data_IF_160218212323
#
_entry.id   IF_160218212323
#
_cell.length_a   1.000
_cell.length_b   1.000
_cell.length_c   1.000
_cell.angle_alpha   90.00
_cell.angle_beta   90.00
_cell.angle_gamma   90.00
#
_symmetry.space_group_name_H-M   'P 1'
#
loop_
_entity.id
_entity.type
_entity.pdbx_description
1 polymer ?
#
# COMPACT_ATOMS: atom_id res chain seq x y z
N UNK A 1 -6.58 9.72 -20.74
CA UNK A 1 -7.83 9.22 -20.17
C UNK A 1 -7.77 9.15 -18.76
N UNK A 2 -7.74 9.47 -17.36
CA UNK A 2 -7.67 9.20 -16.34
C UNK A 2 -8.63 8.01 -15.85
N UNK A 3 -9.77 7.65 -16.42
CA UNK A 3 -11.00 7.04 -16.63
C UNK A 3 -10.41 5.85 -17.11
N UNK A 4 -9.88 5.47 -18.13
CA UNK A 4 -9.02 4.12 -18.52
C UNK A 4 -7.72 3.94 -18.01
N UNK A 5 -7.03 4.60 -17.60
CA UNK A 5 -5.88 4.69 -16.72
C UNK A 5 -6.46 3.70 -14.76
N UNK A 6 -7.92 4.06 -14.81
CA UNK A 6 -8.30 3.41 -13.52
C UNK A 6 -9.27 2.16 -13.87
N UNK A 7 -9.95 2.19 -15.37
CA UNK A 7 -10.04 0.65 -15.55
C UNK A 7 -8.99 -0.32 -15.59
N UNK A 8 -8.37 0.22 -16.04
CA UNK A 8 -6.89 -0.75 -16.59
C UNK A 8 -6.02 -1.50 -14.83
N UNK A 9 -6.10 -0.56 -13.99
CA UNK A 9 -6.02 -0.30 -12.39
C UNK A 9 -7.10 -1.60 -11.74
N UNK A 10 -8.04 -1.66 -12.04
CA UNK A 10 -9.32 -2.40 -12.17
C UNK A 10 -8.85 -3.77 -12.45
N UNK A 11 -8.67 -3.69 -13.58
CA UNK A 11 -8.37 -5.17 -14.59
C UNK A 11 -7.11 -6.19 -13.73
N UNK A 12 -6.26 -5.18 -13.49
CA UNK A 12 -5.18 -5.82 -12.80
C UNK A 12 -5.19 -6.14 -11.53
N UNK A 13 -6.32 -5.53 -10.75
CA UNK A 13 -6.41 -6.04 -9.57
C UNK A 13 -7.25 -6.95 -9.37
N UNK A 14 -8.29 -7.08 -10.42
CA UNK A 14 -8.93 -8.52 -10.51
C UNK A 14 -8.27 -9.71 -11.20
N UNK A 15 -7.11 -9.59 -11.76
CA UNK A 15 -6.56 -10.24 -12.63
C UNK A 15 -5.35 -10.89 -11.01
N UNK A 16 -5.15 -10.28 -10.45
CA UNK A 16 -4.42 -10.81 -9.24
C UNK A 16 -5.09 -11.07 -7.86
N UNK A 17 -6.62 -10.77 -7.60
CA UNK A 17 -7.42 -11.06 -6.64
C UNK A 17 -8.39 -12.77 -7.08
N UNK A 18 -8.56 -12.64 -8.57
CA UNK A 18 -9.63 -13.55 -8.92
C UNK A 18 -9.11 -14.90 -9.87
N UNK A 19 -7.93 -14.47 -10.17
CA UNK A 19 -6.89 -15.42 -11.34
C UNK A 19 -5.33 -15.89 -10.67
N UNK A 20 -4.79 -15.42 -10.57
CA UNK A 20 -3.19 -15.21 -9.55
C UNK A 20 -3.42 -16.01 -8.63
N UNK A 21 -4.21 -15.39 -7.63
CA UNK A 21 -4.03 -15.76 -6.47
C UNK A 21 -5.13 -17.08 -6.29
N UNK A 22 -5.99 -17.11 -6.17
CA UNK A 22 -6.40 -18.52 -6.80
C UNK A 22 -5.55 -19.72 -7.08
N UNK A 23 -5.08 -19.56 -8.27
CA UNK A 23 -3.77 -20.41 -8.89
C UNK A 23 -2.59 -20.68 -8.28
N UNK A 24 -1.84 -19.84 -7.01
CA UNK A 24 -0.85 -19.86 -6.10
C UNK A 24 -1.58 -20.59 -5.04
N UNK A 25 -2.77 -20.67 -4.76
CA UNK A 25 -3.07 -21.56 -3.61
C UNK A 25 -3.26 -22.99 -4.33
N UNK A 26 -3.73 -23.09 -5.39
CA UNK A 26 -3.93 -24.69 -5.84
C UNK A 26 -2.47 -24.93 -6.44
N UNK A 27 -1.17 -24.17 -6.37
CA UNK A 27 -0.23 -24.82 -6.77
C UNK A 27 0.56 -25.13 -5.53
N UNK A 28 0.41 -24.36 -4.37
CA UNK A 28 1.41 -24.23 -2.62
C UNK A 28 0.34 -24.68 -2.05
N UNK A 29 -0.58 -25.42 -2.62
CA UNK A 29 -1.86 -26.27 -0.95
C UNK A 29 -2.10 -25.45 -0.37
N UNK A 30 -1.33 -24.14 0.10
CA UNK A 30 -1.87 -23.10 0.94
C UNK A 30 -3.19 -22.25 0.91
N UNK A 31 -3.35 -21.81 1.84
CA UNK A 31 -4.62 -20.56 2.08
C UNK A 31 -4.31 -19.61 2.81
N UNK A 32 -3.25 -19.61 3.37
CA UNK A 32 -2.64 -18.68 4.58
C UNK A 32 -2.90 -17.00 3.35
N UNK A 33 -2.99 -15.88 4.51
CA UNK A 33 -2.91 -14.81 3.32
C UNK A 33 -1.51 -14.23 3.36
N UNK A 34 -1.07 -13.55 2.33
CA UNK A 34 0.01 -13.15 1.36
C UNK A 34 -0.17 -11.88 1.99
N UNK A 35 1.03 -11.43 1.61
CA UNK A 35 2.05 -10.39 2.04
C UNK A 35 1.75 -9.25 0.37
N UNK A 36 1.43 -8.47 0.23
CA UNK A 36 1.41 -7.37 -0.70
C UNK A 36 3.31 -6.38 -0.31
N UNK A 37 3.72 -6.61 -1.42
CA UNK A 37 5.03 -5.61 -1.39
C UNK A 37 5.37 -4.51 -2.72
N UNK A 38 5.89 -3.29 -2.77
CA UNK A 38 6.36 -3.11 -3.73
C UNK A 38 7.22 -1.19 -3.27
N UNK A 39 7.85 -1.01 -3.98
CA UNK A 39 8.83 0.50 -4.48
C UNK A 39 8.01 1.18 -5.21
N UNK A 40 7.97 2.50 -4.98
CA UNK A 40 7.32 3.63 -5.97
C UNK A 40 5.96 3.61 -6.12
N UNK A 41 5.52 3.31 -7.62
CA UNK A 41 4.16 2.96 -8.50
C UNK A 41 4.09 1.86 -7.49
N UNK A 42 4.66 0.91 -7.65
CA UNK A 42 4.66 -0.82 -6.77
C UNK A 42 3.90 -0.67 -5.47
N UNK A 43 4.76 0.08 -4.59
CA UNK A 43 4.02 0.75 -3.33
C UNK A 43 2.49 1.58 -3.19
N UNK A 44 1.85 2.03 -4.21
CA UNK A 44 0.64 2.69 -4.32
C UNK A 44 0.00 1.13 -4.46
N UNK A 45 0.43 0.20 -5.36
CA UNK A 45 -0.05 -1.42 -5.83
C UNK A 45 -0.59 -1.66 -4.53
N UNK A 46 0.63 -1.66 -3.91
CA UNK A 46 0.24 -2.95 -3.01
C UNK A 46 -0.42 -2.76 -1.34
N UNK A 47 -0.29 -1.06 -1.64
CA UNK A 47 -1.13 -0.66 0.05
C UNK A 47 -2.51 -0.73 -0.96
N UNK A 48 -3.12 0.08 -1.79
CA UNK A 48 -4.24 -0.56 -2.20
C UNK A 48 -4.64 -1.68 -2.21
N UNK A 49 -4.19 -2.88 -2.85
CA UNK A 49 -4.73 -4.15 -3.09
C UNK A 49 -4.98 -4.53 -1.15
N UNK A 50 -3.52 -4.24 0.26
CA UNK A 50 -3.51 -4.46 0.86
C UNK A 50 -5.24 -3.93 1.99
N UNK A 51 -5.26 -2.29 1.28
CA UNK A 51 -6.50 -1.97 1.99
C UNK A 51 -8.07 -2.30 1.65
N UNK A 52 -7.41 -2.84 0.23
CA UNK A 52 -9.19 -3.10 -0.36
C UNK A 52 -9.63 -4.45 -0.22
N UNK A 53 -8.45 -5.75 0.41
CA UNK A 53 -8.94 -7.04 0.17
C UNK A 53 -8.00 -7.20 1.71
N UNK A 54 -8.08 -6.95 2.77
CA UNK A 54 -7.74 -7.24 4.45
C UNK A 54 -7.95 -8.83 4.43
N UNK A 55 -8.79 -9.11 3.89
CA UNK A 55 -8.74 -10.69 3.84
C UNK A 55 -8.07 -11.82 2.87
N UNK A 56 -7.61 -11.00 1.98
CA UNK A 56 -6.68 -12.07 1.62
C UNK A 56 -4.69 -11.13 1.74
N UNK A 57 -4.79 -10.38 2.26
CA UNK A 57 -3.29 -9.76 2.80
C UNK A 57 -3.33 -9.48 4.15
N UNK A 58 -2.48 -9.78 4.59
CA UNK A 58 -2.23 -9.40 6.43
C UNK A 58 -1.47 -8.91 6.18
N UNK A 59 -0.13 -8.44 5.45
CA UNK A 59 1.14 -8.15 5.65
C UNK A 59 1.48 -7.21 4.10
N UNK A 60 1.53 -5.99 4.57
CA UNK A 60 2.21 -4.76 3.55
C UNK A 60 3.37 -4.63 3.85
N UNK A 61 4.53 -4.25 3.11
CA UNK A 61 5.87 -3.38 3.10
C UNK A 61 5.98 -2.62 1.16
N UNK A 62 5.72 -1.49 2.02
CA UNK A 62 5.82 -0.63 0.97
C UNK A 62 6.32 0.58 1.14
N UNK A 63 7.55 0.99 -0.04
CA UNK A 63 8.78 1.40 -0.05
C UNK A 63 8.47 2.34 -1.48
N UNK A 64 8.43 3.98 -0.85
CA UNK A 64 8.94 5.72 -1.06
C UNK A 64 7.65 5.30 -2.31
N UNK A 65 6.21 5.08 -1.44
CA UNK A 65 4.81 5.30 -2.44
C UNK A 65 4.50 6.34 -2.51
N UNK A 66 3.66 6.79 -3.30
CA UNK A 66 2.16 7.67 -3.06
C UNK A 66 0.85 7.08 -2.97
N UNK A 67 0.19 7.62 -1.55
CA UNK A 67 -1.69 6.89 -1.52
C UNK A 67 -2.49 7.62 -1.52
N UNK A 68 -2.07 8.50 -2.29
CA UNK A 68 -3.46 9.40 -3.31
C UNK A 68 -3.01 9.00 -4.56
N UNK A 69 -4.26 9.70 -5.48
CA UNK A 69 -4.40 9.62 -6.87
C UNK A 69 -3.94 10.65 -7.98
N UNK A 70 -3.81 11.75 -6.84
CA UNK A 70 -3.17 13.10 -7.42
C UNK A 70 -2.02 13.02 -8.70
N UNK A 71 -0.95 12.48 -8.15
CA UNK A 71 -0.23 12.35 -9.02
C UNK A 71 -0.04 11.56 -10.39
N UNK A 72 -1.52 10.94 -10.24
CA UNK A 72 -1.34 9.66 -11.96
C UNK A 72 -2.83 10.52 -12.19
N UNK A 73 -3.45 11.38 -12.04
CA UNK A 73 -4.83 11.46 -12.29
C UNK A 73 -5.07 13.09 -12.35
N UNK A 74 -4.65 13.83 -11.45
CA UNK A 74 -4.76 14.99 -11.68
C UNK A 74 -5.78 15.49 -10.50
N UNK A 75 -6.22 16.48 -10.55
CA UNK A 75 -8.00 16.31 -10.15
C UNK A 75 -9.15 15.47 -10.26
N UNK A 76 -8.81 14.83 -11.29
CA UNK A 76 -9.98 13.72 -11.72
C UNK A 76 -10.53 12.85 -10.52
N UNK A 77 -11.70 12.73 -10.11
CA UNK A 77 -12.01 11.91 -9.36
C UNK A 77 -13.73 10.88 -9.32
N UNK A 78 -13.74 10.06 -9.53
CA UNK A 78 -14.99 9.25 -9.91
C UNK A 78 -14.96 7.72 -8.53
N UNK A 79 -15.78 7.61 -8.55
CA UNK A 79 -16.10 6.23 -7.63
C UNK A 79 -14.74 5.02 -7.65
N UNK A 80 -14.35 4.63 -8.60
CA UNK A 80 -13.22 4.37 -8.91
C UNK A 80 -11.79 4.60 -8.30
N UNK A 81 -12.02 5.63 -8.33
CA UNK A 81 -10.44 6.44 -8.32
C UNK A 81 -10.85 6.79 -6.46
N UNK A 82 -11.93 6.71 -5.81
CA UNK A 82 -12.09 6.68 -4.64
C UNK A 82 -12.15 5.51 -4.10
N UNK A 83 -12.34 4.10 -4.68
CA UNK A 83 -11.81 3.27 -4.15
C UNK A 83 -10.21 2.54 -4.31
N UNK A 84 -9.53 3.23 -4.98
CA UNK A 84 -8.53 3.13 -5.72
C UNK A 84 -7.18 4.31 -4.95
N UNK A 85 -8.11 4.79 -4.14
CA UNK A 85 -7.16 6.01 -3.21
C UNK A 85 -7.48 5.35 -1.68
N UNK A 86 -6.09 4.94 -1.01
CA UNK A 86 -6.30 5.07 0.16
C UNK A 86 -6.46 6.12 1.36
N UNK A 87 -5.83 7.35 0.84
CA UNK A 87 -6.18 8.99 1.25
C UNK A 87 -7.27 9.06 1.21
N UNK A 88 -8.44 8.54 -0.19
CA UNK A 88 -9.51 9.25 0.33
C UNK A 88 -10.47 8.54 0.83
N UNK A 89 -10.00 6.80 0.73
CA UNK A 89 -11.18 6.23 1.17
C UNK A 89 -10.94 5.61 2.79
N UNK A 90 -10.08 5.82 3.22
CA UNK A 90 -9.85 5.28 4.85
C UNK A 90 -10.10 6.42 5.93
N UNK A 91 -9.89 7.89 5.48
CA UNK A 91 -10.49 8.60 6.59
C UNK A 91 -12.07 8.45 6.19
N UNK A 92 -13.29 8.22 5.63
CA UNK A 92 -14.40 7.39 5.52
C UNK A 92 -15.13 6.38 6.30
N UNK A 93 -14.31 5.70 6.41
CA UNK A 93 -14.32 3.79 7.08
C UNK A 93 -15.41 4.77 8.46
N UNK A 94 -16.57 4.18 8.28
CA UNK A 94 -17.03 3.97 10.20
C UNK A 94 -16.36 3.20 11.32
N UNK A 95 -16.45 3.95 12.21
CA UNK A 95 -15.39 3.12 13.11
C UNK A 95 -15.69 1.90 13.61
N UNK A 96 -16.68 1.23 13.29
CA UNK A 96 -17.36 -0.10 13.10
C UNK A 96 -17.59 -0.74 12.39
N UNK A 97 -16.57 -0.33 10.91
CA UNK A 97 -16.21 -0.87 10.06
C UNK A 97 -15.24 -2.53 10.04
N UNK A 98 -15.79 -3.74 9.49
CA UNK A 98 -15.37 -4.93 10.14
C UNK A 98 -13.73 -4.61 9.75
N UNK A 99 -13.35 -4.24 8.46
CA UNK A 99 -11.92 -4.04 8.26
C UNK A 99 -10.89 -3.68 9.53
N UNK A 100 -11.62 -2.31 9.58
CA UNK A 100 -10.65 -2.07 10.87
C UNK A 100 -10.43 -3.06 12.00
N UNK A 101 -10.43 -4.09 12.48
CA UNK A 101 -10.55 -5.09 13.07
C UNK A 101 -8.69 -5.95 12.22
N UNK A 102 -9.65 -6.14 11.36
CA UNK A 102 -8.40 -6.67 9.89
C UNK A 102 -6.94 -5.99 9.85
N UNK A 103 -6.87 -4.83 9.70
CA UNK A 103 -5.95 -3.76 10.05
C UNK A 103 -5.17 -3.99 10.84
N UNK A 104 -5.98 -4.06 12.39
CA UNK A 104 -5.16 -3.89 13.27
C UNK A 104 -4.70 -4.87 13.49
N UNK A 105 -5.10 -6.46 13.37
CA UNK A 105 -4.36 -7.60 13.48
C UNK A 105 -2.99 -7.93 12.30
N UNK A 106 -3.18 -6.93 11.17
CA UNK A 106 -2.17 -6.90 10.03
C UNK A 106 -0.86 -6.78 10.32
N UNK A 107 0.29 -6.81 9.83
CA UNK A 107 1.71 -6.00 9.75
C UNK A 107 1.98 -4.46 8.31
N UNK A 108 2.24 -3.58 8.62
CA UNK A 108 2.44 -2.66 7.91
C UNK A 108 3.80 -2.05 8.11
N UNK A 109 4.12 -2.26 7.11
CA UNK A 109 5.27 -1.16 6.63
C UNK A 109 5.24 -0.29 6.04
N UNK A 110 5.36 1.25 6.12
CA UNK A 110 5.25 2.22 4.93
C UNK A 110 6.63 2.77 5.22
N UNK A 111 7.37 3.09 4.59
CA UNK A 111 9.10 3.50 4.50
C UNK A 111 9.11 4.90 3.43
N UNK A 112 9.74 5.54 3.79
CA UNK A 112 10.16 6.55 2.92
C UNK A 112 11.38 7.24 3.17
N UNK A 113 11.88 7.08 2.42
CA UNK A 113 13.52 8.43 2.63
C UNK A 113 12.68 9.88 2.39
N UNK A 114 14.04 10.86 2.92
CA UNK A 114 14.17 12.17 2.62
C UNK A 114 14.95 12.44 1.68
N UNK A 115 15.75 11.87 0.78
CA UNK A 115 16.98 12.45 -0.28
C UNK A 115 16.23 12.84 -1.37
N UNK A 116 17.17 12.89 -2.32
CA UNK A 116 16.99 13.13 -3.81
C UNK A 116 15.60 12.19 -4.59
N UNK A 117 14.29 13.04 -5.36
CA UNK A 117 13.38 12.56 -5.66
C UNK A 117 11.86 12.06 -4.70
N UNK A 118 12.12 12.19 -3.09
CA UNK A 118 11.25 11.25 -2.08
C UNK A 118 10.19 12.64 -1.66
N UNK A 119 10.32 14.16 -1.97
CA UNK A 119 9.57 14.78 -1.35
C UNK A 119 8.12 15.12 -1.68
N UNK A 120 7.69 14.29 -2.28
CA UNK A 120 6.05 14.08 -2.76
C UNK A 120 5.42 12.81 -2.12
N UNK A 121 6.57 12.02 -2.06
CA UNK A 121 6.28 10.61 -1.69
C UNK A 121 6.36 10.87 -0.22
N UNK A 122 7.38 11.47 0.66
CA UNK A 122 7.82 11.93 1.84
C UNK A 122 6.21 12.82 2.69
N UNK A 123 5.51 13.59 1.63
CA UNK A 123 4.45 14.32 2.62
C UNK A 123 3.12 13.03 2.27
N UNK A 124 3.04 12.42 1.04
CA UNK A 124 1.95 11.13 1.18
C UNK A 124 2.25 10.27 1.94
N UNK A 125 3.12 9.78 2.49
CA UNK A 125 3.66 9.00 3.55
C UNK A 125 3.16 9.49 4.86
N UNK A 126 3.29 10.84 4.90
CA UNK A 126 3.02 11.59 6.52
C UNK A 126 1.23 11.41 6.11
N UNK A 127 0.92 12.00 5.33
CA UNK A 127 -0.95 12.34 5.42
C UNK A 127 -1.46 10.71 5.67
N UNK A 128 -0.43 9.35 5.06
CA UNK A 128 -1.15 8.33 4.86
C UNK A 128 -1.15 7.96 6.66
N UNK A 129 0.29 8.21 7.40
CA UNK A 129 0.74 8.42 8.78
C UNK A 129 -0.30 8.68 9.43
N UNK A 130 -0.73 9.92 8.92
CA UNK A 130 -1.97 10.78 9.88
C UNK A 130 -3.30 9.65 9.94
N UNK A 131 -3.86 9.86 8.70
CA UNK A 131 -5.21 8.48 8.18
C UNK A 131 -5.06 7.55 9.63
N UNK A 132 -4.05 6.37 9.42
CA UNK A 132 -3.96 5.49 10.30
C UNK A 132 -3.65 5.86 11.67
N UNK A 133 -3.08 6.39 12.18
CA UNK A 133 -3.41 7.07 13.37
C UNK A 133 -4.39 7.46 13.61
N UNK A 134 -5.05 8.16 13.05
CA UNK A 134 -6.57 8.90 13.47
C UNK A 134 -7.38 7.84 13.70
N UNK A 135 -7.31 6.52 13.01
CA UNK A 135 -8.20 5.46 12.52
C UNK A 135 -7.72 4.47 13.37
N UNK A 136 -7.02 4.48 14.38
CA UNK A 136 -6.31 3.31 15.30
C UNK A 136 -5.63 2.19 14.51
N UNK A 137 -4.87 2.03 13.19
CA UNK A 137 -4.61 1.12 12.92
C UNK A 137 -2.86 1.31 13.28
N UNK A 138 -2.84 0.41 13.67
CA UNK A 138 -1.35 0.11 13.93
C UNK A 138 -0.48 -0.10 12.50
N UNK A 139 0.34 0.88 12.74
CA UNK A 139 1.35 0.74 11.27
C UNK A 139 3.01 1.33 11.75
N UNK A 140 4.05 0.25 11.06
CA UNK A 140 5.34 0.93 11.38
C UNK A 140 5.48 2.49 9.86
N UNK A 141 5.74 3.23 10.50
CA UNK A 141 5.59 4.42 9.47
C UNK A 141 7.25 4.57 9.58
N UNK A 142 7.89 4.63 8.82
CA UNK A 142 9.74 4.78 8.79
C UNK A 142 10.32 5.84 8.36
N UNK A 143 10.70 6.88 8.54
CA UNK A 143 11.70 7.94 7.69
C UNK A 143 12.82 7.78 7.60
N UNK A 144 13.19 7.70 6.76
CA UNK A 144 14.20 7.12 6.36
C UNK A 144 15.24 8.88 6.14
N UNK A 145 16.72 8.73 6.34
CA UNK A 145 17.97 10.00 6.03
C UNK A 145 17.37 10.67 5.15
N UNK A 146 17.78 12.29 5.09
CA UNK A 146 18.08 12.74 3.55
C UNK A 146 19.09 12.41 2.59
N UNK A 147 20.44 11.35 3.09
CA UNK A 147 20.70 10.39 2.08
C UNK A 147 20.41 9.61 1.42
N UNK A 148 18.97 8.99 1.88
CA UNK A 148 18.25 8.03 1.50
C UNK A 148 17.60 8.44 0.14
N UNK A 149 17.91 8.37 -0.93
CA UNK A 149 17.37 8.93 -2.29
C UNK A 149 16.06 7.75 -2.90
N UNK A 150 15.41 8.22 -3.52
CA UNK A 150 14.30 7.25 -4.84
C UNK A 150 14.80 6.37 -5.49
N UNK A 151 15.50 5.26 -5.26
CA UNK A 151 16.67 4.24 -5.94
C UNK A 151 16.95 3.06 -5.12
N UNK A 152 16.35 2.18 -6.31
CA UNK A 152 16.96 0.70 -5.98
C UNK A 152 17.44 0.02 -4.92
N UNK A 153 19.04 0.75 -4.46
CA UNK A 153 19.87 0.85 -3.64
C UNK A 153 19.94 0.50 -2.27
N UNK A 154 18.31 1.68 -2.45
CA UNK A 154 18.14 1.80 -0.45
C UNK A 154 16.39 0.67 -0.62
N UNK A 155 16.15 0.53 -1.69
CA UNK A 155 14.98 -0.23 -1.59
C UNK A 155 15.56 -1.42 -1.02
N UNK A 156 16.43 -2.04 -1.38
CA UNK A 156 17.06 -3.45 -1.31
C UNK A 156 17.45 -3.40 0.55
N UNK A 157 17.97 -2.25 0.46
CA UNK A 157 18.26 -2.50 2.20
C UNK A 157 17.14 -2.38 2.89
N UNK A 158 16.45 -1.68 3.04
CA UNK A 158 15.13 -1.43 2.94
C UNK A 158 13.94 -2.67 3.28
N UNK A 159 14.08 -3.94 2.21
CA UNK A 159 13.56 -4.54 2.20
C UNK A 159 14.57 -5.77 3.06
N UNK A 160 15.55 -5.87 2.75
CA UNK A 160 15.90 -6.79 3.96
C UNK A 160 16.24 -6.71 5.39
N UNK A 161 15.93 -4.91 5.66
CA UNK A 161 15.47 -4.42 6.69
C UNK A 161 14.09 -4.84 7.46
N UNK A 162 13.64 -5.19 6.75
CA UNK A 162 11.82 -4.93 6.88
C UNK A 162 11.64 -6.28 7.58
N UNK A 163 11.81 -7.31 6.78
CA UNK A 163 11.74 -8.17 6.25
C UNK A 163 12.51 -9.49 7.86
N UNK A 164 13.51 -8.95 7.64
CA UNK A 164 14.58 -9.61 8.74
C UNK A 164 13.70 -9.12 10.09
N UNK A 165 13.31 -7.60 10.31
CA UNK A 165 12.62 -8.00 11.63
C UNK A 165 10.65 -8.36 12.02
N UNK A 166 10.16 -9.00 10.27
CA UNK A 166 8.79 -9.19 9.96
C UNK A 166 8.96 -10.71 10.43
N UNK A 167 9.64 -11.50 10.00
CA UNK A 167 10.11 -12.50 9.39
C UNK A 167 11.86 -12.95 10.21
N UNK A 168 11.46 -13.15 11.61
CA UNK A 168 12.84 -13.06 12.33
C UNK A 168 13.56 -14.84 11.84
#
# INVERSE_FOLDING_TARGET
DPRQRMERHEAWYRYITEELMPRMYQITGSREKLMCTGCSMGAFHAANFFFRRPDLFDTVVALSGVYGTEEFLGDYCDELVYLNSPLKSLPHLSDDHPYLELYRQSRMVFCVGQGAWEDALLESTRQLDEVLRCKGIPAWVDYWGTDVAHDWPWWHRQMNYFLGHLFP
#
